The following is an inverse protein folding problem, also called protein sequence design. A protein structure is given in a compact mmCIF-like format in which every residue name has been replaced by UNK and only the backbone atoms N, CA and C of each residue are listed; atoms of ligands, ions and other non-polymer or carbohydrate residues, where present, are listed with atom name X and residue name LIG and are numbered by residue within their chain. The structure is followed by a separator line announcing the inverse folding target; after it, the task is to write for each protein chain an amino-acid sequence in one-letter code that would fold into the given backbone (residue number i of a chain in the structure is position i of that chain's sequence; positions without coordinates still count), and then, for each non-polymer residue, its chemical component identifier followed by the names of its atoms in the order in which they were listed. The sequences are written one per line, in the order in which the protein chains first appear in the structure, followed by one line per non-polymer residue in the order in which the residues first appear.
data_IF_121281499271
#
_entry.id   IF_121281499271
#
_cell.length_a   1.000
_cell.length_b   1.000
_cell.length_c   1.000
_cell.angle_alpha   90.00
_cell.angle_beta   90.00
_cell.angle_gamma   90.00
#
_symmetry.space_group_name_H-M   'P 1'
#
loop_
_entity.id
_entity.type
_entity.pdbx_description
1 polymer ?
#
# COMPACT_ATOMS: atom_id res chain seq x y z
N UNK A 1 -28.88 -20.60 -12.66
CA UNK A 1 -27.72 -20.97 -11.76
C UNK A 1 -26.76 -20.11 -12.50
N UNK A 2 -26.12 -19.25 -12.11
CA UNK A 2 -25.16 -17.95 -12.67
C UNK A 2 -23.34 -19.09 -12.49
N UNK A 3 -23.04 -19.08 -13.52
CA UNK A 3 -21.51 -20.29 -13.33
C UNK A 3 -20.50 -19.00 -13.11
N UNK A 4 -20.39 -18.66 -11.69
CA UNK A 4 -19.21 -18.11 -11.22
C UNK A 4 -18.02 -18.34 -11.76
N UNK A 5 -17.36 -18.23 -12.93
CA UNK A 5 -16.47 -18.76 -13.25
C UNK A 5 -15.05 -17.89 -12.93
N UNK A 6 -14.86 -18.26 -11.58
CA UNK A 6 -13.24 -17.86 -11.33
C UNK A 6 -12.30 -17.37 -12.11
N UNK A 7 -12.23 -17.08 -13.29
CA UNK A 7 -11.06 -17.08 -14.30
C UNK A 7 -10.50 -16.23 -14.02
N UNK A 8 -9.83 -15.62 -12.41
CA UNK A 8 -8.83 -14.60 -12.19
C UNK A 8 -7.94 -14.78 -11.08
N UNK A 9 -7.17 -16.23 -11.57
CA UNK A 9 -6.64 -16.71 -10.02
C UNK A 9 -4.56 -17.25 -10.63
N UNK A 10 -4.33 -17.31 -11.57
CA UNK A 10 -2.96 -18.20 -11.74
C UNK A 10 -2.08 -16.61 -12.57
N UNK A 11 -2.25 -15.98 -13.17
CA UNK A 11 -1.35 -14.85 -14.16
C UNK A 11 -1.10 -13.46 -13.24
N UNK A 12 -1.15 -13.37 -12.00
CA UNK A 12 -1.46 -12.27 -11.22
C UNK A 12 -0.24 -12.64 -10.26
N UNK A 13 -0.18 -14.14 -9.99
CA UNK A 13 0.57 -14.49 -8.61
C UNK A 13 2.15 -14.41 -8.83
N UNK A 14 2.39 -14.54 -10.21
CA UNK A 14 3.77 -14.47 -11.25
C UNK A 14 3.98 -13.35 -11.35
N UNK A 15 4.03 -11.94 -10.91
CA UNK A 15 4.21 -10.84 -11.02
C UNK A 15 5.91 -10.43 -10.30
N UNK A 16 6.36 -9.94 -10.65
CA UNK A 16 7.66 -9.43 -9.72
C UNK A 16 7.01 -7.98 -8.64
N UNK A 17 6.19 -7.23 -8.43
CA UNK A 17 5.39 -7.16 -7.89
C UNK A 17 4.72 -7.89 -6.65
N UNK A 18 3.89 -8.73 -7.02
CA UNK A 18 3.44 -9.97 -6.60
C UNK A 18 4.61 -10.64 -5.66
N UNK A 19 5.24 -11.17 -6.51
CA UNK A 19 6.63 -11.68 -6.19
C UNK A 19 7.47 -10.99 -4.44
N UNK A 20 7.89 -9.84 -5.19
CA UNK A 20 8.64 -8.42 -4.28
C UNK A 20 7.44 -8.11 -3.08
N UNK A 21 6.14 -8.03 -3.42
CA UNK A 21 5.09 -8.50 -1.46
C UNK A 21 5.63 -9.42 -1.09
N UNK A 22 5.29 -10.95 -1.20
CA UNK A 22 5.67 -11.81 -0.82
C UNK A 22 6.91 -12.32 -0.04
N UNK A 23 8.16 -11.71 -0.79
CA UNK A 23 9.13 -11.92 -0.39
C UNK A 23 9.74 -10.71 0.60
N UNK A 24 8.99 -9.76 0.40
CA UNK A 24 9.16 -8.49 2.07
C UNK A 24 8.51 -9.01 2.74
N UNK A 25 6.90 -9.78 2.98
CA UNK A 25 6.21 -10.12 4.03
C UNK A 25 7.00 -11.68 4.52
N UNK A 26 7.72 -12.62 3.88
CA UNK A 26 8.31 -13.48 4.44
C UNK A 26 9.64 -13.36 5.35
N UNK A 27 9.82 -11.82 5.15
CA UNK A 27 11.27 -10.99 5.62
C UNK A 27 10.72 -10.99 6.70
N UNK A 28 9.42 -10.13 6.73
CA UNK A 28 8.90 -9.66 7.79
C UNK A 28 8.59 -11.15 8.65
N UNK A 29 7.97 -11.72 8.58
CA UNK A 29 7.69 -13.26 9.06
C UNK A 29 9.14 -13.95 9.60
N UNK A 30 9.97 -13.82 8.84
CA UNK A 30 11.18 -14.23 9.38
C UNK A 30 12.31 -13.47 10.65
N UNK A 31 11.38 -12.18 10.70
CA UNK A 31 12.21 -11.37 11.52
C UNK A 31 11.39 -11.64 12.77
N UNK A 32 10.48 -12.16 12.98
CA UNK A 32 9.14 -12.04 14.24
C UNK A 32 9.88 -13.09 15.07
N UNK A 33 10.13 -12.46 16.65
CA UNK A 33 11.14 -13.19 17.58
C UNK A 33 10.20 -14.22 17.85
N UNK A 34 9.09 -14.55 17.58
CA UNK A 34 8.42 -15.66 17.72
C UNK A 34 8.52 -17.02 16.73
N UNK A 35 9.08 -16.97 15.43
CA UNK A 35 10.23 -17.32 14.99
C UNK A 35 11.48 -17.97 15.60
N UNK A 36 12.23 -17.55 16.25
CA UNK A 36 12.96 -17.71 17.11
C UNK A 36 13.51 -18.98 17.92
N UNK A 37 11.99 -19.36 18.61
CA UNK A 37 11.84 -20.37 19.56
C UNK A 37 12.16 -21.69 18.79
N UNK A 38 12.94 -22.48 19.65
CA UNK A 38 12.79 -23.93 19.42
C UNK A 38 11.82 -24.80 18.55
N UNK A 39 10.26 -24.54 18.66
CA UNK A 39 9.09 -25.54 18.62
C UNK A 39 9.22 -25.03 17.04
N UNK A 40 9.72 -23.63 16.78
CA UNK A 40 8.98 -22.35 15.50
C UNK A 40 10.26 -23.18 14.68
N UNK A 41 11.37 -23.90 15.08
CA UNK A 41 12.46 -24.30 13.83
C UNK A 41 12.18 -25.02 12.71
N UNK A 42 11.01 -25.49 12.62
CA UNK A 42 10.31 -25.97 11.27
C UNK A 42 9.77 -25.21 10.18
N UNK A 43 8.86 -24.56 10.95
CA UNK A 43 8.23 -23.54 10.23
C UNK A 43 9.30 -22.47 9.80
N UNK A 44 10.42 -22.12 10.72
CA UNK A 44 11.77 -21.35 9.89
C UNK A 44 12.25 -21.96 9.14
N UNK A 45 12.43 -23.20 8.96
CA UNK A 45 13.03 -23.63 7.73
C UNK A 45 12.55 -23.64 6.70
N UNK A 46 10.62 -23.94 6.57
CA UNK A 46 9.68 -23.82 5.21
C UNK A 46 9.81 -22.40 5.00
N UNK A 47 9.71 -21.26 5.65
CA UNK A 47 9.65 -19.72 5.25
C UNK A 47 11.25 -19.82 4.76
N UNK A 48 12.63 -19.99 5.35
CA UNK A 48 13.50 -19.59 4.53
C UNK A 48 13.68 -20.49 3.16
N UNK A 49 12.94 -21.82 3.17
CA UNK A 49 12.86 -22.58 1.57
C UNK A 49 11.86 -21.86 0.44
N UNK A 50 11.04 -21.43 1.20
CA UNK A 50 9.98 -20.16 0.46
C UNK A 50 10.41 -18.94 0.13
N UNK A 51 11.26 -18.29 0.78
CA UNK A 51 12.69 -17.06 0.64
C UNK A 51 13.11 -17.25 -0.61
N UNK A 52 13.69 -18.63 -0.53
CA UNK A 52 14.48 -18.74 -1.88
C UNK A 52 14.13 -18.90 -3.38
N UNK A 53 12.68 -19.35 -2.88
CA UNK A 53 11.63 -19.99 -3.86
C UNK A 53 11.17 -18.79 -4.57
N UNK A 54 10.87 -17.98 -3.93
CA UNK A 54 10.77 -16.59 -4.66
C UNK A 54 11.61 -15.50 -5.04
N UNK A 55 12.55 -15.67 -4.59
CA UNK A 55 13.69 -15.09 -4.88
C UNK A 55 14.44 -15.57 -6.37
N UNK A 56 14.41 -16.73 -6.71
CA UNK A 56 14.33 -17.56 -7.55
C UNK A 56 13.71 -17.28 -8.79
N UNK A 57 12.40 -17.35 -8.51
CA UNK A 57 11.07 -16.67 -9.44
C UNK A 57 11.42 -15.71 -10.01
N UNK A 58 11.68 -14.63 -8.82
CA UNK A 58 11.52 -13.24 -9.42
C UNK A 58 13.13 -13.16 -10.25
N UNK A 59 14.16 -13.54 -10.39
CA UNK A 59 15.21 -13.83 -11.12
C UNK A 59 14.71 -13.85 -12.92
N UNK A 60 13.88 -15.05 -12.72
CA UNK A 60 13.85 -15.49 -13.86
C UNK A 60 12.92 -14.63 -14.46
N UNK A 61 12.16 -13.01 -14.00
CA UNK A 61 11.25 -12.26 -14.89
C UNK A 61 11.44 -11.38 -14.85
N UNK A 62 11.71 -10.67 -16.64
CA UNK A 62 11.88 -9.24 -17.10
C UNK A 62 11.27 -8.62 -16.19
N UNK A 63 12.09 -7.75 -15.19
CA UNK A 63 11.46 -6.05 -14.69
C UNK A 63 10.89 -5.25 -16.14
N UNK A 64 9.78 -4.78 -15.51
CA UNK A 64 8.87 -3.73 -16.61
C UNK A 64 8.90 -2.80 -16.53
N UNK A 65 9.30 -2.14 -15.36
CA UNK A 65 9.16 -1.16 -14.74
C UNK A 65 10.10 -0.44 -13.92
N UNK A 66 10.52 0.88 -13.03
CA UNK A 66 11.15 1.03 -12.13
C UNK A 66 11.25 0.16 -10.90
N UNK A 67 9.55 0.28 -10.45
CA UNK A 67 9.52 -0.54 -9.07
C UNK A 67 9.54 -1.67 -9.21
N UNK A 68 9.52 -2.60 -10.22
CA UNK A 68 9.61 -4.02 -10.21
C UNK A 68 11.04 -3.88 -10.57
N UNK A 69 11.90 -3.29 -10.77
CA UNK A 69 13.35 -2.87 -10.81
C UNK A 69 13.67 -2.90 -9.59
N UNK A 70 13.47 -1.76 -8.92
CA UNK A 70 13.71 -1.59 -7.09
C UNK A 70 13.37 -3.03 -6.36
N UNK A 71 12.11 -3.74 -6.58
CA UNK A 71 11.99 -5.10 -5.73
C UNK A 71 13.10 -6.27 -6.33
N UNK A 72 13.57 -6.15 -7.27
CA UNK A 72 15.09 -6.92 -7.57
C UNK A 72 16.16 -6.57 -7.35
N UNK A 73 16.56 -5.17 -6.88
CA UNK A 73 17.50 -4.77 -6.29
C UNK A 73 17.66 -5.23 -4.42
N UNK A 74 16.35 -5.45 -4.34
CA UNK A 74 15.83 -5.47 -2.47
C UNK A 74 16.36 -6.66 -2.63
N UNK A 75 16.13 -7.77 -3.31
CA UNK A 75 16.51 -9.35 -3.10
C UNK A 75 18.09 -9.47 -3.28
N UNK A 76 18.63 -8.89 -4.38
CA UNK A 76 20.15 -8.86 -4.43
C UNK A 76 21.12 -8.52 -3.26
N UNK A 77 20.59 -6.97 -2.77
CA UNK A 77 21.02 -6.54 -1.75
C UNK A 77 21.35 -7.22 -0.23
N UNK A 78 19.74 -7.82 -0.29
CA UNK A 78 20.03 -8.54 0.84
C UNK A 78 20.56 -10.03 0.91
N UNK A 79 20.83 -11.17 -0.60
CA UNK A 79 21.65 -11.82 -0.46
C UNK A 79 22.79 -11.40 -0.16
N UNK A 80 23.43 -10.48 -1.01
CA UNK A 80 24.73 -10.18 -0.62
C UNK A 80 24.93 -9.50 0.83
N UNK A 81 23.71 -9.08 1.52
CA UNK A 81 24.31 -8.93 3.04
C UNK A 81 24.56 -10.04 3.71
N UNK A 82 23.67 -11.14 3.47
CA UNK A 82 24.25 -12.77 4.00
C UNK A 82 25.21 -13.32 3.40
N UNK A 83 26.23 -12.82 2.41
CA UNK A 83 27.51 -13.23 1.94
C UNK A 83 28.17 -12.36 2.37
N UNK A 84 28.48 -11.54 2.71
CA UNK A 84 29.40 -10.45 2.55
C UNK A 84 29.61 -10.17 4.31
N UNK A 85 28.43 -9.80 5.04
CA UNK A 85 28.44 -9.62 6.31
C UNK A 85 29.08 -8.75 6.94
N UNK A 86 29.12 -7.70 6.11
CA UNK A 86 29.88 -6.31 5.73
C UNK A 86 28.76 -5.36 6.01
N UNK A 87 28.57 -4.06 6.12
CA UNK A 87 27.73 -3.17 6.16
C UNK A 87 28.02 -2.10 5.35
N UNK A 88 29.64 -2.40 4.77
CA UNK A 88 29.97 -1.10 3.93
C UNK A 88 30.63 -1.90 2.69
N UNK A 89 30.00 -2.65 2.67
CA UNK A 89 29.96 -3.91 1.28
C UNK A 89 30.38 -2.49 0.02
N UNK A 90 31.56 -2.36 -0.82
CA UNK A 90 30.94 -1.44 -2.07
C UNK A 90 30.14 -2.00 -3.27
N UNK A 91 29.90 -3.28 -3.02
CA UNK A 91 28.68 -3.88 -3.85
C UNK A 91 27.10 -3.10 -3.40
N UNK A 92 26.98 -3.38 -1.92
CA UNK A 92 25.87 -2.93 -1.31
C UNK A 92 25.60 -1.55 -1.44
N UNK A 93 26.58 -0.48 -1.57
CA UNK A 93 26.45 1.16 -1.58
C UNK A 93 26.33 1.18 -3.16
N UNK A 94 26.91 0.29 -4.27
CA UNK A 94 26.72 0.63 -5.52
C UNK A 94 24.98 0.12 -5.69
N UNK A 95 24.80 -0.89 -5.62
CA UNK A 95 23.46 -1.38 -5.33
C UNK A 95 22.41 -0.41 -5.15
N UNK A 96 22.32 0.05 -3.82
CA UNK A 96 21.62 1.53 -3.07
C UNK A 96 22.04 2.90 -4.02
N UNK A 97 22.93 2.98 -4.65
CA UNK A 97 22.78 4.09 -5.47
C UNK A 97 22.45 3.60 -6.80
N UNK A 98 22.60 2.63 -7.02
CA UNK A 98 21.09 2.29 -8.81
C UNK A 98 20.12 2.09 -8.02
N UNK A 99 19.46 1.98 -6.81
CA UNK A 99 18.27 2.07 -6.96
C UNK A 99 17.80 3.33 -6.58
N UNK A 100 18.81 4.41 -6.06
CA UNK A 100 18.29 6.06 -6.14
C UNK A 100 18.07 6.65 -7.55
N UNK A 101 18.72 5.68 -8.27
CA UNK A 101 18.88 6.39 -9.84
C UNK A 101 17.69 5.78 -10.48
N UNK A 102 17.39 4.62 -10.35
CA UNK A 102 16.00 4.21 -11.17
C UNK A 102 14.80 5.05 -10.61
N UNK A 103 14.58 5.27 -8.96
CA UNK A 103 13.37 6.02 -8.53
C UNK A 103 13.75 7.58 -8.96
N UNK A 104 14.80 7.80 -9.15
CA UNK A 104 14.78 9.08 -9.80
C UNK A 104 14.66 9.41 -11.01
N UNK A 105 14.63 8.46 -11.99
CA UNK A 105 14.53 8.19 -13.43
C UNK A 105 12.87 7.77 -13.55
N UNK A 106 12.05 7.49 -12.89
CA UNK A 106 10.82 6.81 -12.78
C UNK A 106 10.16 7.92 -12.51
N UNK A 107 9.09 8.18 -13.55
CA UNK A 107 8.41 9.15 -13.36
C UNK A 107 6.70 9.06 -12.15
N UNK A 108 7.48 9.85 -11.36
CA UNK A 108 6.60 10.75 -10.33
C UNK A 108 4.77 10.74 -11.30
N UNK A 109 4.02 9.52 -11.36
CA UNK A 109 2.76 9.87 -11.82
C UNK A 109 2.18 10.78 -10.29
N UNK A 110 1.88 11.98 -10.59
CA UNK A 110 1.32 12.45 -9.81
C UNK A 110 0.10 12.32 -9.72
N UNK A 111 -0.29 11.18 -8.43
CA UNK A 111 -1.65 10.53 -7.85
C UNK A 111 -2.36 11.99 -7.77
N UNK A 112 -2.53 12.90 -9.01
CA UNK A 112 -4.19 14.08 -8.12
C UNK A 112 -4.70 13.00 -7.32
N UNK A 113 -4.41 13.88 -6.18
CA UNK A 113 -5.02 13.87 -4.96
C UNK A 113 -6.94 14.08 -5.41
N UNK A 114 -7.54 13.41 -6.40
CA UNK A 114 -9.17 14.15 -6.11
C UNK A 114 -9.68 14.37 -4.67
N UNK A 115 -9.68 15.52 -4.17
CA UNK A 115 -9.99 15.47 -2.85
C UNK A 115 -11.18 15.77 -3.16
N UNK A 116 -11.96 14.75 -3.01
CA UNK A 116 -13.58 14.57 -2.64
C UNK A 116 -13.57 15.21 -1.39
N UNK A 117 -13.98 16.26 -1.47
CA UNK A 117 -14.30 17.13 -0.92
C UNK A 117 -16.06 16.33 -0.09
N UNK A 118 -15.70 15.81 1.03
CA UNK A 118 -16.51 15.93 2.23
C UNK A 118 -17.84 16.36 2.57
N UNK A 119 -18.45 16.98 1.17
CA UNK A 119 -19.78 17.93 1.85
C UNK A 119 -20.20 16.99 3.03
N UNK A 120 -20.28 18.04 3.67
CA UNK A 120 -21.00 18.15 5.06
C UNK A 120 -22.90 18.24 5.19
N UNK A 121 -22.94 16.55 4.36
CA UNK A 121 -24.56 16.56 4.51
C UNK A 121 -25.45 16.48 5.59
N UNK A 122 -25.90 17.90 6.16
CA UNK A 122 -26.81 18.07 7.03
C UNK A 122 -27.33 19.19 6.92
N UNK A 123 -28.66 19.70 6.44
CA UNK A 123 -29.92 18.43 6.46
C UNK A 123 -30.89 18.32 5.41
N UNK A 124 -32.12 17.68 5.39
CA UNK A 124 -33.41 18.30 6.15
C UNK A 124 -34.37 17.35 6.34
N UNK A 125 -35.08 16.73 7.52
CA UNK A 125 -36.80 16.47 7.98
C UNK A 125 -36.71 16.29 9.15
N UNK A 126 -38.14 16.43 9.83
CA UNK A 126 -38.78 16.89 9.57
C UNK A 126 -39.54 17.29 11.03
N UNK A 127 -40.62 18.31 11.75
CA UNK A 127 -41.24 18.23 12.77
C UNK A 127 -42.09 19.18 12.56
N UNK A 128 -43.20 19.10 12.10
CA UNK A 128 -44.27 20.29 12.70
C UNK A 128 -44.99 19.67 14.12
N UNK A 129 -44.70 20.65 15.02
CA UNK A 129 -45.92 20.94 15.75
C UNK A 129 -46.11 22.01 17.03
N UNK A 130 -47.00 22.71 16.46
CA UNK A 130 -47.56 24.09 17.29
C UNK A 130 -47.17 24.34 18.25
N UNK A 131 -46.93 25.99 19.10
CA UNK A 131 -47.96 26.74 19.58
C UNK A 131 -47.02 28.26 19.87
N UNK A 132 -47.88 28.93 19.08
CA UNK A 132 -47.48 30.55 19.54
C UNK A 132 -48.56 30.85 20.27
N UNK A 133 -47.76 31.56 21.66
CA UNK A 133 -49.22 31.92 22.05
C UNK A 133 -49.26 33.33 21.42
N UNK A 134 -50.90 33.85 21.11
CA UNK A 134 -51.31 35.14 20.99
C UNK A 134 -50.85 36.42 21.98
N UNK A 135 -50.06 37.26 21.29
CA UNK A 135 -50.72 39.07 22.55
C UNK A 135 -50.48 40.18 21.43
N UNK A 136 -51.72 40.54 20.86
CA UNK A 136 -51.65 42.04 21.47
C UNK A 136 -51.01 43.11 20.25
N UNK A 137 -51.78 43.51 19.10
CA UNK A 137 -52.15 44.73 18.71
C UNK A 137 -51.37 45.88 18.08
N UNK A 138 -51.45 46.72 17.34
CA UNK A 138 -50.98 48.05 16.83
C UNK A 138 -50.20 47.67 15.51
N UNK A 139 -50.29 47.99 14.18
CA UNK A 139 -50.93 48.62 13.48
C UNK A 139 -50.14 49.58 12.76
N UNK A 140 -49.65 49.96 11.88
CA UNK A 140 -49.29 51.53 10.65
C UNK A 140 -48.40 51.77 11.45
N UNK A 141 -47.01 52.15 10.88
CA UNK A 141 -47.18 53.18 9.67
C UNK A 141 -46.16 53.22 8.58
N UNK A 142 -45.70 53.01 7.36
CA UNK A 142 -45.05 53.84 5.87
C UNK A 142 -44.47 55.02 6.37
N UNK A 143 -43.30 55.37 6.50
CA UNK A 143 -42.67 56.36 5.53
C UNK A 143 -41.11 55.61 4.94
N UNK A 144 -41.48 55.76 3.66
CA UNK A 144 -40.87 56.63 2.54
C UNK A 144 -38.96 56.86 2.90
N UNK A 145 -38.14 56.33 1.50
CA UNK A 145 -37.08 57.18 1.64
C UNK A 145 -37.15 58.57 0.88
N UNK A 146 -35.97 59.78 1.24
CA UNK A 146 -35.82 60.57 0.83
C UNK A 146 -36.54 61.93 1.36
#
# INVERSE_FOLDING_TARGET
MANFQSNSGNDSANTIAALGLRWAALRGMLGSPLINSEDQKPLRDELLQELQSVGQAMSEIAARNGVELCAKIDVVSEELRKISGDEDDPAQNLLASIRKDVLALTPRAVAERSSVQLVRGMSPHRGAEASTPTETTRAAEAAKSS
#
